data_IF_544483743210
#
_entry.id   IF_544483743210
#
_cell.length_a   1.000
_cell.length_b   1.000
_cell.length_c   1.000
_cell.angle_alpha   90.00
_cell.angle_beta   90.00
_cell.angle_gamma   90.00
#
_symmetry.space_group_name_H-M   'P 1'
#
loop_
_entity.id
_entity.type
_entity.pdbx_description
1 polymer ?
#
# COMPACT_ATOMS: atom_id res chain seq x y z
N UNK A 1 31.04 -18.70 -27.17
CA UNK A 1 30.05 -18.22 -28.65
C UNK A 1 29.77 -17.18 -28.85
N UNK A 2 30.13 -16.66 -29.83
CA UNK A 2 29.38 -15.29 -30.24
C UNK A 2 27.92 -14.96 -30.16
N UNK A 3 27.50 -13.96 -29.75
CA UNK A 3 26.32 -13.54 -29.66
C UNK A 3 26.24 -12.59 -31.00
N UNK A 4 24.90 -14.04 -31.60
CA UNK A 4 24.60 -13.10 -32.47
C UNK A 4 22.94 -12.38 -32.31
N UNK A 5 23.59 -10.87 -32.82
CA UNK A 5 22.45 -9.55 -32.73
C UNK A 5 21.97 -9.51 -34.01
N UNK A 6 20.56 -9.66 -33.86
CA UNK A 6 19.52 -9.72 -35.25
C UNK A 6 19.18 -8.40 -35.20
N UNK A 7 19.38 -7.40 -36.59
CA UNK A 7 19.32 -5.88 -36.89
C UNK A 7 17.60 -5.44 -37.48
N UNK A 8 17.30 -7.20 -37.46
CA UNK A 8 15.47 -6.87 -37.86
C UNK A 8 14.38 -7.46 -37.38
N UNK A 9 13.11 -7.46 -37.89
CA UNK A 9 12.31 -8.40 -37.60
C UNK A 9 12.57 -9.63 -37.08
N UNK A 10 13.11 -10.67 -36.26
CA UNK A 10 12.40 -11.94 -36.57
C UNK A 10 10.92 -12.67 -36.31
N UNK A 11 10.95 -13.92 -37.26
CA UNK A 11 9.38 -14.25 -37.41
C UNK A 11 9.82 -15.78 -36.89
N UNK A 12 9.06 -16.40 -36.39
CA UNK A 12 9.01 -17.86 -36.17
C UNK A 12 7.95 -17.98 -35.93
N UNK A 13 7.16 -19.50 -36.95
CA UNK A 13 5.99 -20.17 -36.86
C UNK A 13 5.69 -20.46 -35.49
N UNK A 14 6.58 -21.19 -34.80
CA UNK A 14 6.63 -22.24 -33.73
C UNK A 14 6.73 -21.20 -32.39
N UNK A 15 6.80 -19.22 -32.23
CA UNK A 15 7.25 -19.13 -31.23
C UNK A 15 8.51 -18.90 -30.92
N UNK A 16 8.84 -18.41 -29.73
CA UNK A 16 10.68 -18.24 -29.17
C UNK A 16 10.71 -18.49 -27.70
N UNK A 17 11.82 -19.16 -27.76
CA UNK A 17 11.93 -20.14 -26.50
C UNK A 17 13.40 -19.44 -25.60
N UNK A 18 13.33 -19.16 -24.45
CA UNK A 18 14.57 -18.75 -23.90
C UNK A 18 14.83 -20.26 -22.68
N UNK A 19 16.05 -20.33 -22.90
CA UNK A 19 16.67 -21.59 -22.45
C UNK A 19 17.83 -21.27 -21.57
N UNK A 20 18.09 -21.93 -20.37
CA UNK A 20 19.35 -22.13 -19.59
C UNK A 20 19.89 -23.91 -20.11
N UNK A 21 21.05 -23.55 -20.29
CA UNK A 21 22.12 -25.25 -20.00
C UNK A 21 22.50 -24.83 -18.83
N UNK A 22 22.52 -26.55 -18.57
CA UNK A 22 23.17 -26.72 -17.16
C UNK A 22 24.58 -27.03 -17.65
N UNK A 23 25.76 -26.17 -16.88
CA UNK A 23 26.80 -26.05 -17.03
C UNK A 23 27.60 -27.65 -17.37
N UNK A 24 26.54 -28.67 -16.24
CA UNK A 24 27.64 -29.80 -15.79
C UNK A 24 27.12 -30.89 -16.81
N UNK A 25 25.57 -30.83 -16.89
CA UNK A 25 25.05 -32.27 -18.04
C UNK A 25 24.93 -31.57 -19.47
N UNK A 26 24.78 -30.00 -19.72
CA UNK A 26 24.90 -29.65 -20.85
C UNK A 26 23.51 -29.66 -21.31
N UNK A 27 22.71 -30.20 -20.63
CA UNK A 27 21.08 -30.05 -20.80
C UNK A 27 20.40 -28.64 -20.96
N UNK A 28 19.82 -28.65 -22.23
CA UNK A 28 18.40 -27.55 -22.14
C UNK A 28 17.26 -27.58 -20.84
N UNK A 29 17.12 -26.43 -20.43
CA UNK A 29 15.73 -26.43 -19.76
C UNK A 29 15.05 -25.28 -20.41
N UNK A 30 13.66 -25.39 -20.67
CA UNK A 30 13.14 -24.08 -21.02
C UNK A 30 12.51 -22.84 -20.03
N UNK A 31 12.72 -21.54 -20.36
CA UNK A 31 12.73 -20.94 -18.87
C UNK A 31 11.46 -19.99 -19.30
N UNK A 32 11.49 -19.58 -20.71
CA UNK A 32 10.07 -19.14 -21.22
C UNK A 32 9.98 -19.31 -22.52
N UNK A 33 8.56 -19.30 -22.56
CA UNK A 33 7.90 -19.54 -24.13
C UNK A 33 7.11 -18.90 -24.56
N UNK A 34 7.25 -18.25 -25.61
CA UNK A 34 6.02 -17.41 -26.61
C UNK A 34 5.54 -18.32 -27.40
N UNK A 35 4.16 -18.36 -27.21
CA UNK A 35 3.86 -19.45 -29.10
C UNK A 35 3.18 -18.86 -30.21
N UNK A 36 2.47 -19.50 -30.76
CA UNK A 36 2.69 -18.71 -32.35
C UNK A 36 0.92 -18.04 -31.98
N UNK A 37 0.60 -18.00 -31.19
CA UNK A 37 -0.37 -17.46 -30.66
C UNK A 37 -0.36 -15.87 -30.21
N UNK A 38 1.20 -15.83 -29.60
CA UNK A 38 1.95 -14.27 -28.82
C UNK A 38 1.79 -14.55 -27.51
N UNK A 39 1.13 -15.73 -26.96
CA UNK A 39 1.11 -15.89 -25.24
C UNK A 39 2.53 -16.35 -24.90
N UNK A 40 2.84 -15.40 -23.68
CA UNK A 40 4.24 -15.84 -23.01
C UNK A 40 3.84 -17.01 -21.94
N UNK A 41 4.59 -17.67 -21.77
CA UNK A 41 4.45 -18.82 -20.75
C UNK A 41 5.57 -18.89 -19.95
N UNK A 42 5.87 -19.17 -18.65
CA UNK A 42 6.74 -19.71 -17.95
C UNK A 42 6.65 -21.22 -17.96
N UNK A 43 7.69 -22.19 -17.99
CA UNK A 43 7.53 -23.46 -17.89
C UNK A 43 7.87 -23.71 -16.16
N UNK A 44 6.95 -24.55 -15.40
CA UNK A 44 7.69 -25.13 -14.80
C UNK A 44 8.26 -24.41 -13.05
N UNK A 45 7.14 -23.50 -12.77
CA UNK A 45 6.98 -22.78 -11.77
C UNK A 45 8.14 -21.43 -11.77
N UNK A 46 8.25 -21.36 -12.64
CA UNK A 46 8.46 -19.79 -13.03
C UNK A 46 7.83 -18.84 -12.89
N UNK A 47 8.34 -18.20 -12.45
CA UNK A 47 7.33 -16.63 -12.46
C UNK A 47 7.81 -15.72 -13.00
N UNK A 48 7.22 -14.73 -14.20
CA UNK A 48 7.11 -13.71 -15.05
C UNK A 48 7.31 -12.35 -14.06
N UNK A 49 8.82 -12.24 -13.48
CA UNK A 49 9.20 -11.53 -12.76
C UNK A 49 9.45 -10.04 -13.82
N UNK A 50 8.60 -9.52 -13.33
CA UNK A 50 8.92 -7.99 -14.07
C UNK A 50 10.45 -7.67 -12.96
N UNK A 51 11.35 -7.47 -13.48
CA UNK A 51 12.31 -6.88 -12.59
C UNK A 51 12.31 -5.15 -12.83
N UNK A 52 11.86 -4.87 -11.96
CA UNK A 52 12.02 -3.23 -11.78
C UNK A 52 12.91 -3.07 -11.78
N UNK A 53 13.25 -2.24 -13.16
CA UNK A 53 14.57 -1.59 -13.00
C UNK A 53 14.61 -0.57 -12.12
N UNK A 54 15.52 -0.17 -11.07
CA UNK A 54 15.33 0.16 -10.10
C UNK A 54 15.22 1.53 -9.82
N UNK A 55 13.70 1.38 -9.33
CA UNK A 55 13.28 2.85 -8.27
C UNK A 55 12.17 2.69 -7.98
N UNK A 56 10.67 2.24 -9.37
CA UNK A 56 9.82 2.10 -9.28
C UNK A 56 9.38 0.71 -9.55
N UNK A 57 8.73 -0.12 -8.66
CA UNK A 57 7.78 -1.15 -8.71
C UNK A 57 6.67 -0.28 -8.98
N UNK A 58 5.58 -1.06 -9.89
CA UNK A 58 4.18 -0.66 -10.35
C UNK A 58 3.68 -0.79 -9.02
N UNK A 59 3.20 0.52 -8.51
CA UNK A 59 2.24 1.15 -7.62
C UNK A 59 0.93 0.34 -7.49
N UNK A 60 0.93 -0.12 -8.84
CA UNK A 60 -0.50 -1.11 -8.91
C UNK A 60 -0.33 -2.40 -9.69
N UNK A 61 0.00 -3.66 -8.56
CA UNK A 61 -0.28 -4.77 -9.26
C UNK A 61 -2.22 -5.16 -9.22
N UNK A 62 -2.41 -4.92 -10.66
CA UNK A 62 -3.67 -5.60 -10.42
C UNK A 62 -3.77 -6.92 -10.39
N UNK A 63 -3.51 -8.09 -9.33
CA UNK A 63 -4.18 -9.56 -9.43
C UNK A 63 -5.60 -9.68 -9.70
N UNK A 64 -5.79 -9.97 -10.69
CA UNK A 64 -7.47 -10.43 -10.78
C UNK A 64 -7.19 -12.22 -10.92
N UNK A 65 -8.31 -12.71 -10.71
CA UNK A 65 -8.69 -14.36 -10.41
C UNK A 65 -9.37 -14.46 -12.12
N UNK A 66 -8.22 -14.71 -12.87
CA UNK A 66 -8.52 -14.87 -14.49
C UNK A 66 -7.02 -15.80 -14.79
N UNK A 67 -7.49 -17.19 -14.14
CA UNK A 67 -6.14 -18.41 -14.43
C UNK A 67 -4.85 -18.30 -13.71
N UNK A 68 -4.62 -19.47 -13.31
CA UNK A 68 -3.81 -19.79 -12.19
C UNK A 68 -2.05 -19.18 -11.72
N UNK A 69 -1.91 -17.91 -12.58
CA UNK A 69 -1.18 -17.59 -12.54
C UNK A 69 -0.42 -16.58 -11.59
N UNK A 70 -1.43 -16.40 -10.83
CA UNK A 70 -0.92 -14.91 -9.64
C UNK A 70 -0.90 -16.36 -8.11
N UNK A 71 -0.13 -17.21 -8.19
CA UNK A 71 -0.51 -18.27 -7.07
C UNK A 71 -0.54 -18.23 -5.83
N UNK A 72 0.08 -16.86 -4.97
CA UNK A 72 -0.11 -16.55 -3.78
C UNK A 72 -1.04 -15.44 -3.23
N UNK A 73 -1.28 -14.80 -4.16
CA UNK A 73 -2.79 -13.88 -3.62
C UNK A 73 -3.77 -14.19 -2.50
N UNK A 74 -3.91 -14.49 -1.74
CA UNK A 74 -5.14 -14.91 -1.44
C UNK A 74 -5.40 -13.61 -0.09
N UNK A 75 -6.42 -13.32 -0.24
CA UNK A 75 -7.48 -12.06 0.51
C UNK A 75 -7.81 -12.58 2.28
N UNK A 76 -7.64 -14.36 2.24
CA UNK A 76 -7.87 -15.04 3.21
C UNK A 76 -6.76 -15.46 3.93
N UNK A 77 -5.25 -14.70 3.90
CA UNK A 77 -4.45 -15.39 4.53
C UNK A 77 -3.87 -14.01 5.45
N UNK A 78 -2.83 -14.37 6.15
CA UNK A 78 -2.22 -13.31 6.80
C UNK A 78 -0.74 -14.02 6.98
N UNK A 79 0.84 -13.22 6.71
CA UNK A 79 1.88 -13.12 6.88
C UNK A 79 2.34 -12.44 7.80
N UNK A 80 3.31 -13.38 8.66
CA UNK A 80 4.29 -11.95 9.66
C UNK A 80 5.37 -11.50 8.44
N UNK A 81 5.48 -11.89 7.11
CA UNK A 81 6.42 -11.47 6.22
C UNK A 81 5.95 -10.83 5.57
N UNK A 82 6.43 -9.69 4.46
CA UNK A 82 6.03 -9.08 3.71
C UNK A 82 6.34 -9.76 2.03
N UNK A 83 4.79 -10.02 1.63
CA UNK A 83 4.76 -10.91 0.46
C UNK A 83 5.14 -9.85 -0.80
N UNK A 84 3.44 -8.67 -0.48
CA UNK A 84 3.59 -7.60 -1.82
C UNK A 84 3.91 -6.12 -1.00
N UNK A 85 4.22 -5.55 -1.90
CA UNK A 85 4.41 -4.12 -1.46
C UNK A 85 3.36 -3.15 -1.13
N UNK A 86 3.53 -2.43 -0.06
CA UNK A 86 2.10 -1.96 0.72
C UNK A 86 1.38 -0.69 -0.23
N UNK A 87 -0.18 -1.41 -0.27
CA UNK A 87 -1.07 -0.62 -0.78
C UNK A 87 -1.78 -1.38 -2.31
N UNK A 88 -0.66 -2.40 -2.54
CA UNK A 88 -0.67 -3.69 -3.77
C UNK A 88 -2.57 -3.83 -3.97
N UNK A 89 -2.76 -3.25 -5.33
CA UNK A 89 -4.60 -3.71 -5.50
C UNK A 89 -4.48 -5.18 -6.03
N UNK A 90 -5.64 -5.68 -4.85
CA UNK A 90 -5.99 -7.13 -5.80
C UNK A 90 -7.53 -7.06 -6.42
N UNK A 91 -7.97 -7.39 -7.22
CA UNK A 91 -9.18 -7.81 -7.30
C UNK A 91 -9.57 -9.39 -7.27
N UNK A 92 -10.59 -9.15 -6.53
CA UNK A 92 -10.95 -10.64 -6.20
C UNK A 92 -12.72 -10.58 -6.93
N UNK A 93 -12.87 -11.35 -8.01
CA UNK A 93 -14.92 -10.66 -8.19
C UNK A 93 -15.42 -9.36 -8.49
N UNK A 94 -16.21 -9.38 -7.08
CA UNK A 94 -16.78 -8.26 -6.84
C UNK A 94 -15.84 -7.51 -6.22
N UNK A 95 -15.04 -7.53 -5.22
CA UNK A 95 -14.03 -6.96 -4.48
C UNK A 95 -12.93 -6.61 -4.47
N UNK A 96 -12.23 -5.68 -4.45
CA UNK A 96 -11.18 -4.73 -4.16
C UNK A 96 -10.34 -5.01 -2.88
N UNK A 97 -9.39 -5.10 -3.04
CA UNK A 97 -8.28 -5.37 -1.60
C UNK A 97 -7.11 -4.39 -1.67
N UNK A 98 -6.63 -4.26 -0.46
CA UNK A 98 -5.68 -3.11 -0.59
C UNK A 98 -4.55 -4.46 0.56
N UNK A 99 -3.22 -4.19 -0.43
CA UNK A 99 -2.44 -5.12 1.05
C UNK A 99 -1.57 -4.22 1.95
N UNK A 100 -1.82 -4.49 3.21
CA UNK A 100 -0.95 -3.59 4.52
C UNK A 100 -0.71 -4.55 4.99
N UNK A 101 -0.07 -4.05 6.53
CA UNK A 101 0.59 -4.34 7.67
C UNK A 101 -0.51 -3.47 8.80
N UNK A 102 -0.85 -4.75 9.57
CA UNK A 102 -1.57 -4.40 10.73
C UNK A 102 -0.16 -4.02 11.97
N UNK A 103 -0.79 -2.56 12.39
CA UNK A 103 -0.50 -2.52 13.43
C UNK A 103 -0.28 -3.33 14.83
N UNK A 104 0.30 -3.20 16.20
CA UNK A 104 0.98 -3.74 17.41
C UNK A 104 -0.55 -4.06 18.03
N UNK A 105 -2.19 -4.45 17.64
CA UNK A 105 -2.92 -4.76 18.14
C UNK A 105 -4.06 -5.54 16.85
N UNK A 106 -4.14 -6.71 17.09
CA UNK A 106 -4.96 -7.59 16.43
C UNK A 106 -6.60 -6.97 15.96
N UNK A 107 -7.05 -7.55 14.97
CA UNK A 107 -8.62 -6.98 14.89
C UNK A 107 -9.58 -7.88 14.21
N UNK A 108 -10.31 -8.19 14.59
CA UNK A 108 -10.90 -9.79 14.18
C UNK A 108 -11.78 -9.11 13.06
N UNK A 109 -12.07 -9.85 12.06
CA UNK A 109 -12.95 -9.73 10.87
C UNK A 109 -14.24 -9.11 10.67
N UNK A 110 -14.16 -8.23 9.87
CA UNK A 110 -15.38 -6.97 9.74
C UNK A 110 -15.04 -6.16 10.45
N UNK A 111 -14.16 -5.59 10.55
CA UNK A 111 -14.23 -4.41 11.29
C UNK A 111 -13.06 -3.22 10.67
N UNK A 112 -13.40 -2.00 10.29
CA UNK A 112 -13.16 -1.20 9.52
C UNK A 112 -11.49 -1.11 10.02
N UNK A 113 -10.44 -0.70 9.71
CA UNK A 113 -9.28 -0.46 9.65
C UNK A 113 -8.98 1.14 9.36
N UNK A 114 -8.09 2.01 10.07
CA UNK A 114 -7.16 2.98 9.77
C UNK A 114 -5.98 3.18 9.15
N UNK A 115 -5.30 4.26 8.79
CA UNK A 115 -4.03 4.19 8.83
C UNK A 115 -3.30 5.01 10.55
N UNK A 116 -2.29 4.46 10.74
CA UNK A 116 -1.64 4.62 11.85
C UNK A 116 -1.77 6.29 12.22
N UNK A 117 -1.46 7.02 13.69
CA UNK A 117 -2.02 7.90 13.79
C UNK A 117 -0.28 8.54 12.91
N UNK A 118 -0.74 9.87 12.85
CA UNK A 118 0.70 10.81 12.49
C UNK A 118 1.68 11.05 13.68
N UNK A 119 2.37 11.18 13.85
CA UNK A 119 4.07 11.37 14.66
C UNK A 119 3.72 13.55 15.12
N UNK A 120 3.43 14.19 15.64
CA UNK A 120 3.61 15.69 15.39
C UNK A 120 5.01 15.89 15.97
N UNK A 121 5.92 15.60 16.62
CA UNK A 121 7.56 15.59 16.20
C UNK A 121 7.75 15.45 14.67
N UNK A 122 6.84 14.91 13.77
CA UNK A 122 7.18 14.91 12.76
C UNK A 122 6.74 15.86 11.74
N UNK A 123 6.11 16.41 12.37
CA UNK A 123 4.85 17.65 11.48
C UNK A 123 6.39 18.95 11.88
N UNK A 124 5.75 20.22 10.34
CA UNK A 124 6.06 21.51 10.68
C UNK A 124 7.90 21.49 11.02
N UNK A 125 8.66 20.65 10.29
CA UNK A 125 10.01 20.10 10.64
C UNK A 125 10.37 21.23 9.76
N UNK A 126 11.46 21.77 10.16
CA UNK A 126 12.38 23.07 9.64
C UNK A 126 13.15 22.82 8.18
N UNK A 127 13.21 22.63 6.84
CA UNK A 127 14.57 22.47 6.71
C UNK A 127 15.96 22.77 6.92
N UNK A 128 16.48 22.41 7.44
CA UNK A 128 18.26 22.59 8.31
C UNK A 128 19.24 23.16 7.16
N UNK A 129 18.97 22.91 5.62
CA UNK A 129 19.57 23.58 4.42
C UNK A 129 18.39 24.09 3.66
N UNK A 130 19.13 24.89 2.56
CA UNK A 130 18.48 25.18 1.26
C UNK A 130 18.79 24.17 0.18
N UNK A 131 17.57 23.43 0.02
CA UNK A 131 17.39 22.66 -0.76
C UNK A 131 17.36 23.08 -2.74
N UNK A 132 17.90 22.90 -3.89
CA UNK A 132 17.67 23.37 -4.68
C UNK A 132 16.71 22.03 -5.65
N UNK A 133 16.02 22.81 -6.58
CA UNK A 133 15.03 22.12 -7.91
C UNK A 133 16.43 20.86 -8.28
N UNK A 134 15.46 19.83 -8.01
CA UNK A 134 16.03 18.66 -8.67
C UNK A 134 16.63 17.76 -7.51
N UNK A 135 16.64 18.19 -6.55
CA UNK A 135 17.26 17.23 -5.79
C UNK A 135 16.16 16.67 -4.85
N UNK A 136 16.90 15.13 -4.61
CA UNK A 136 15.63 14.42 -3.98
C UNK A 136 15.94 13.85 -2.41
N UNK A 137 17.40 14.53 -2.26
CA UNK A 137 17.59 14.32 -0.30
C UNK A 137 17.35 15.84 0.47
N UNK A 138 16.56 15.61 1.38
CA UNK A 138 16.17 16.67 1.90
C UNK A 138 16.53 16.54 3.51
N UNK A 139 17.03 17.43 4.01
CA UNK A 139 17.77 17.54 5.33
C UNK A 139 16.80 18.61 6.47
N UNK A 140 15.92 17.73 7.15
CA UNK A 140 14.70 17.99 7.72
C UNK A 140 15.15 18.10 9.73
N UNK A 141 15.16 18.95 10.63
CA UNK A 141 15.13 19.28 11.74
C UNK A 141 14.13 18.58 12.09
N UNK A 142 13.19 17.26 12.83
CA UNK A 142 12.60 16.41 13.39
C UNK A 142 12.25 17.21 14.84
N UNK A 143 11.13 16.71 15.29
CA UNK A 143 10.73 17.35 16.79
C UNK A 143 11.34 15.92 17.54
N UNK A 144 10.89 15.65 18.87
CA UNK A 144 11.65 15.29 20.01
C UNK A 144 11.93 13.61 20.05
N UNK A 145 10.88 13.33 18.96
CA UNK A 145 10.96 11.81 18.64
C UNK A 145 11.73 11.41 17.43
N UNK A 146 12.64 10.27 18.04
CA UNK A 146 13.65 9.12 17.33
C UNK A 146 12.85 8.68 15.81
N UNK A 147 13.45 8.12 14.91
CA UNK A 147 13.48 7.41 13.73
C UNK A 147 13.43 6.18 13.79
N UNK A 148 13.16 5.11 13.35
CA UNK A 148 13.94 3.86 13.28
C UNK A 148 14.64 3.81 11.51
N UNK A 149 15.11 3.05 11.39
CA UNK A 149 15.40 2.83 9.81
C UNK A 149 14.34 2.42 8.79
N UNK A 150 14.18 3.28 7.82
CA UNK A 150 13.17 3.17 6.52
C UNK A 150 11.37 3.01 7.27
N UNK A 151 11.18 3.88 8.59
CA UNK A 151 10.04 4.05 9.08
C UNK A 151 9.48 4.59 8.17
N UNK A 152 9.36 5.79 7.61
CA UNK A 152 8.85 6.32 6.58
C UNK A 152 8.80 6.00 5.40
N UNK A 153 9.80 4.94 4.87
CA UNK A 153 9.80 4.71 3.35
C UNK A 153 8.50 3.91 3.21
N UNK A 154 8.01 4.20 1.37
CA UNK A 154 6.69 4.57 1.07
C UNK A 154 5.91 5.17 1.12
N UNK A 155 5.90 6.06 2.14
CA UNK A 155 5.09 7.22 2.89
C UNK A 155 5.67 8.75 2.32
N UNK A 156 4.74 9.47 2.63
CA UNK A 156 5.03 10.91 2.06
C UNK A 156 5.56 12.03 2.69
N UNK A 157 6.58 12.71 1.92
CA UNK A 157 7.23 14.08 2.55
C UNK A 157 6.30 15.30 1.87
N UNK A 158 5.63 15.74 2.88
CA UNK A 158 4.94 17.35 2.22
C UNK A 158 5.72 18.60 2.91
N UNK A 159 5.54 19.85 1.56
CA UNK A 159 6.06 20.81 2.21
C UNK A 159 4.46 21.69 2.35
N UNK A 160 4.38 21.69 3.76
CA UNK A 160 3.15 22.52 3.98
C UNK A 160 3.41 24.12 4.32
N UNK A 161 4.48 24.57 4.75
CA UNK A 161 4.57 26.37 4.68
C UNK A 161 5.75 26.47 3.71
N UNK A 162 5.84 27.90 3.54
CA UNK A 162 6.59 28.86 2.91
C UNK A 162 7.15 28.38 1.34
N UNK A 163 8.56 28.49 1.01
CA UNK A 163 9.16 27.98 -0.35
C UNK A 163 8.58 26.98 -0.22
N UNK A 164 8.08 26.27 -1.69
CA UNK A 164 7.57 24.69 -1.68
C UNK A 164 6.68 24.59 -1.24
N UNK A 165 5.55 25.26 -0.75
CA UNK A 165 4.83 24.44 0.18
C UNK A 165 3.59 23.65 -1.50
N UNK A 166 3.09 22.72 -0.93
CA UNK A 166 1.92 21.91 -1.19
C UNK A 166 2.60 21.36 -2.44
N UNK A 167 3.94 21.20 -2.66
CA UNK A 167 4.81 19.75 -2.91
C UNK A 167 4.58 18.55 -2.52
N UNK A 168 4.36 17.41 -2.95
CA UNK A 168 4.61 15.86 -2.21
C UNK A 168 5.46 14.86 -2.71
N UNK A 169 6.15 14.89 -1.94
CA UNK A 169 6.75 13.79 -2.07
C UNK A 169 6.87 12.06 -1.90
N UNK A 170 6.98 11.42 -2.45
CA UNK A 170 7.23 9.63 -2.27
C UNK A 170 8.48 9.32 -1.37
N UNK A 171 8.51 9.05 -0.09
CA UNK A 171 9.43 8.75 1.14
C UNK A 171 10.47 7.30 0.39
N UNK A 172 11.60 7.65 -0.46
CA UNK A 172 12.28 5.98 -0.62
C UNK A 172 12.66 5.62 0.83
N UNK A 173 13.48 6.52 1.48
CA UNK A 173 14.49 6.25 2.38
C UNK A 173 14.55 7.16 3.87
N UNK A 174 14.68 6.76 5.13
CA UNK A 174 15.28 7.62 5.92
C UNK A 174 16.06 6.33 6.73
N UNK A 175 17.15 7.21 7.07
CA UNK A 175 18.19 6.22 8.34
C UNK A 175 17.29 6.07 9.36
N UNK A 176 18.45 5.42 10.42
CA UNK A 176 18.04 5.58 11.83
C UNK A 176 18.56 7.23 12.43
N UNK A 177 17.84 7.59 13.51
CA UNK A 177 17.93 8.70 13.77
C UNK A 177 17.67 9.05 15.36
N UNK A 178 18.31 9.54 16.21
CA UNK A 178 18.59 9.78 17.74
C UNK A 178 18.46 11.31 17.75
N UNK A 179 17.15 11.87 17.83
CA UNK A 179 16.92 13.23 18.41
C UNK A 179 18.12 14.26 19.14
N UNK A 180 18.19 13.15 20.24
CA UNK A 180 18.73 13.90 21.62
C UNK A 180 20.29 13.92 20.82
N UNK A 181 20.99 12.88 19.70
CA UNK A 181 22.08 13.27 19.73
C UNK A 181 22.53 14.38 18.48
N UNK A 182 21.59 13.92 16.86
CA UNK A 182 21.52 15.45 16.15
C UNK A 182 20.16 15.40 16.17
N UNK A 183 19.74 16.60 16.13
CA UNK A 183 18.04 17.06 15.52
C UNK A 183 17.81 16.74 14.01
N UNK A 184 19.07 17.05 13.75
CA UNK A 184 19.10 16.80 11.60
C UNK A 184 19.05 15.54 11.31
N UNK A 185 17.62 15.17 10.22
CA UNK A 185 18.49 14.09 9.33
C UNK A 185 17.70 14.34 7.95
N UNK A 186 18.18 13.33 6.82
CA UNK A 186 18.03 13.22 5.60
C UNK A 186 17.06 12.66 5.53
N UNK A 187 16.21 13.10 4.48
CA UNK A 187 15.13 12.23 3.99
C UNK A 187 14.95 12.04 2.90
N UNK A 188 15.31 11.08 1.58
CA UNK A 188 15.46 10.50 0.45
C UNK A 188 14.12 10.13 -0.02
N UNK A 189 14.14 11.04 -1.17
CA UNK A 189 12.44 10.99 -1.97
C UNK A 189 12.91 10.48 -3.59
N UNK A 190 11.82 9.36 -3.31
CA UNK A 190 11.65 9.07 -4.92
C UNK A 190 11.40 10.05 -6.18
N UNK A 191 10.85 11.53 -6.16
CA UNK A 191 10.57 12.40 -6.17
C UNK A 191 11.65 12.96 -6.18
N UNK A 192 11.34 14.18 -7.60
CA UNK A 192 12.73 15.53 -7.12
C UNK A 192 12.22 16.65 -6.65
N UNK A 193 12.35 17.38 -6.19
CA UNK A 193 11.72 19.03 -5.85
C UNK A 193 11.46 19.52 -7.13
N UNK A 194 10.59 20.17 -7.26
CA UNK A 194 9.95 21.37 -8.67
C UNK A 194 10.29 22.48 -8.09
N UNK A 195 10.22 23.00 -6.53
CA UNK A 195 10.54 24.21 -6.49
C UNK A 195 11.71 23.71 -5.25
N UNK A 196 12.89 25.00 -5.21
CA UNK A 196 13.76 24.53 -4.38
C UNK A 196 13.62 24.96 -3.00
N UNK A 197 13.85 24.79 -1.57
CA UNK A 197 13.59 24.84 -0.10
C UNK A 197 14.18 25.77 0.23
N UNK A 198 13.66 26.57 1.63
CA UNK A 198 14.65 27.90 1.92
C UNK A 198 15.10 27.12 3.11
N UNK A 199 15.86 27.39 4.61
CA UNK A 199 15.89 27.03 5.74
C UNK A 199 14.76 27.18 6.71
N UNK A 200 13.82 28.12 6.38
CA UNK A 200 12.60 28.50 6.88
C UNK A 200 11.10 27.82 5.97
N UNK A 201 11.29 27.09 5.06
CA UNK A 201 10.17 25.96 4.57
C UNK A 201 10.25 24.78 5.42
N UNK A 202 8.78 24.59 5.95
CA UNK A 202 8.10 23.79 6.67
C UNK A 202 7.78 22.57 6.19
N UNK A 203 8.28 21.25 6.28
CA UNK A 203 7.59 19.72 5.57
C UNK A 203 6.92 19.13 6.90
N UNK A 204 6.10 17.91 6.57
CA UNK A 204 5.94 17.21 7.34
C UNK A 204 5.79 15.92 6.65
N UNK A 205 5.80 14.50 7.40
CA UNK A 205 5.92 13.63 7.43
C UNK A 205 4.97 12.65 7.86
N UNK A 206 4.41 11.42 6.43
CA UNK A 206 3.37 10.59 7.06
C UNK A 206 3.50 9.37 6.59
N UNK A 207 3.44 8.23 7.61
CA UNK A 207 3.50 6.75 7.11
C UNK A 207 3.47 6.63 5.85
N UNK A 208 3.60 5.28 5.12
CA UNK A 208 2.50 4.75 4.14
C UNK A 208 1.20 4.23 4.57
N UNK A 209 0.09 4.76 4.08
CA UNK A 209 -1.12 4.74 4.80
C UNK A 209 -1.44 2.85 4.96
N UNK A 210 -1.30 2.19 4.14
CA UNK A 210 -1.29 0.65 4.36
C UNK A 210 0.11 -0.21 5.58
N UNK A 211 1.02 0.77 6.10
CA UNK A 211 1.80 0.31 6.66
C UNK A 211 1.21 0.82 8.46
N UNK A 212 1.15 -0.25 9.35
CA UNK A 212 0.43 0.00 10.94
C UNK A 212 -0.28 0.79 11.28
N UNK A 213 -1.43 -0.28 10.51
CA UNK A 213 -2.73 0.47 10.24
C UNK A 213 -3.79 -0.15 11.65
N UNK A 214 -4.71 0.56 12.36
CA UNK A 214 -5.19 0.58 13.35
C UNK A 214 -6.61 0.04 13.13
N UNK A 215 -7.20 -0.56 14.35
CA UNK A 215 -8.64 -0.85 14.32
C UNK A 215 -9.16 1.05 14.29
N UNK A 216 -10.20 1.13 13.23
CA UNK A 216 -10.44 2.83 13.31
C UNK A 216 -11.38 2.80 14.75
N UNK A 217 -11.09 3.67 15.32
CA UNK A 217 -11.60 3.99 16.45
C UNK A 217 -12.58 5.08 17.02
N UNK A 218 -14.02 4.81 17.86
CA UNK A 218 -15.14 5.61 17.40
C UNK A 218 -15.07 6.93 17.21
N UNK A 219 -13.80 7.62 17.81
CA UNK A 219 -13.44 9.36 17.36
C UNK A 219 -12.48 9.11 16.28
N UNK A 220 -12.46 10.35 15.29
CA UNK A 220 -12.12 10.01 14.19
C UNK A 220 -10.45 10.82 14.37
N UNK A 221 -9.78 9.90 14.09
CA UNK A 221 -8.60 10.25 14.29
C UNK A 221 -7.38 10.13 12.50
N UNK A 222 -7.73 8.99 11.93
CA UNK A 222 -7.19 8.96 10.75
C UNK A 222 -8.49 8.35 9.92
N UNK A 223 -7.46 8.17 8.20
CA UNK A 223 -8.71 7.94 7.25
C UNK A 223 -9.03 6.68 7.74
N UNK A 224 -9.58 6.09 7.07
CA UNK A 224 -10.17 4.56 7.02
C UNK A 224 -9.64 4.10 5.66
N UNK A 225 -8.55 2.79 5.91
CA UNK A 225 -8.34 2.16 4.67
C UNK A 225 -8.68 1.24 4.15
N UNK A 226 -9.51 0.64 4.82
CA UNK A 226 -9.98 -0.77 4.83
C UNK A 226 -11.17 -1.03 5.78
N UNK A 227 -10.93 -2.54 5.37
CA UNK A 227 -11.62 -3.54 6.60
C UNK A 227 -11.01 -5.14 6.20
N UNK A 228 -10.93 -5.68 7.42
CA UNK A 228 -10.40 -7.23 8.08
C UNK A 228 -11.13 -7.98 7.00
N UNK A 229 -10.41 -8.87 6.51
CA UNK A 229 -11.05 -9.74 5.82
C UNK A 229 -11.27 -11.38 6.94
N UNK A 230 -10.49 -11.34 7.60
CA UNK A 230 -10.09 -12.33 8.53
C UNK A 230 -9.54 -11.65 9.74
N UNK A 231 -9.52 -12.65 10.84
CA UNK A 231 -9.07 -11.99 11.92
C UNK A 231 -7.94 -11.87 11.45
N UNK A 232 -7.17 -10.83 11.67
CA UNK A 232 -5.65 -10.67 11.61
C UNK A 232 -4.60 -10.38 13.14
N UNK A 233 -4.04 -10.96 13.32
CA UNK A 233 -2.59 -11.06 13.76
C UNK A 233 -1.61 -9.50 14.00
N UNK A 234 -1.73 -9.32 15.27
CA UNK A 234 -0.83 -7.99 15.51
C UNK A 234 0.47 -7.94 14.26
N UNK A 235 1.02 -7.23 14.06
CA UNK A 235 1.90 -6.99 13.44
C UNK A 235 2.28 -7.87 11.61
N UNK A 236 1.63 -8.42 11.36
CA UNK A 236 0.99 -9.44 10.36
C UNK A 236 0.84 -8.53 9.38
N UNK A 237 0.68 -8.98 7.85
CA UNK A 237 0.41 -8.53 6.79
C UNK A 237 -0.35 -9.25 6.30
N UNK A 238 -1.59 -8.19 5.32
CA UNK A 238 -2.55 -9.12 4.63
C UNK A 238 -3.41 -8.07 4.22
N UNK A 239 -4.51 -8.97 3.52
CA UNK A 239 -5.24 -8.09 2.53
C UNK A 239 -6.97 -7.25 3.22
N UNK A 240 -7.21 -6.18 3.16
CA UNK A 240 -8.09 -5.38 3.63
C UNK A 240 -9.22 -5.38 2.48
N UNK A 241 -10.17 -5.21 2.55
CA UNK A 241 -11.44 -4.91 1.75
C UNK A 241 -11.56 -3.56 1.72
N UNK A 242 -11.77 -2.81 0.23
CA UNK A 242 -11.68 -1.15 0.02
C UNK A 242 -12.74 -0.52 -0.80
N UNK A 243 -13.47 -2.47 -1.44
CA UNK A 243 -14.72 -1.95 -2.19
C UNK A 243 -14.91 -2.88 -2.32
N UNK A 244 -16.58 -3.59 -2.86
CA UNK A 244 -17.29 -4.43 -3.28
C UNK A 244 -18.08 -5.12 -1.75
N UNK A 245 -18.69 -5.90 -1.63
CA UNK A 245 -19.93 -6.21 -0.54
C UNK A 245 -18.57 -7.14 0.76
N UNK A 246 -18.73 -6.75 2.10
CA UNK A 246 -17.85 -6.93 2.85
C UNK A 246 -19.20 -6.84 4.51
N UNK A 247 -19.15 -8.22 5.02
CA UNK A 247 -19.82 -8.18 6.19
C UNK A 247 -18.69 -7.00 6.97
N UNK A 248 -19.51 -6.38 7.75
CA UNK A 248 -19.32 -5.05 8.73
C UNK A 248 -19.82 -5.36 10.14
N UNK A 249 -19.33 -4.90 10.92
CA UNK A 249 -20.00 -4.79 12.52
C UNK A 249 -21.04 -3.85 12.60
N UNK A 250 -22.21 -4.15 12.82
CA UNK A 250 -22.94 -3.41 12.76
C UNK A 250 -23.35 -2.28 14.25
N UNK A 251 -23.49 -1.46 14.03
CA UNK A 251 -23.80 0.19 15.50
C UNK A 251 -24.95 0.55 15.15
N UNK A 252 -25.95 -0.21 15.98
CA UNK A 252 -27.68 0.76 15.73
C UNK A 252 -28.62 -0.24 15.17
N UNK A 253 -29.06 0.60 14.42
CA UNK A 253 -30.21 0.19 13.37
C UNK A 253 -30.23 0.82 11.45
N UNK A 254 -29.33 -0.01 10.94
CA UNK A 254 -28.95 -0.27 9.45
C UNK A 254 -30.42 -0.38 8.77
N UNK A 255 -30.61 0.10 7.52
CA UNK A 255 -32.09 0.23 6.72
C UNK A 255 -31.22 -0.28 5.38
N UNK A 256 -31.81 -0.98 5.01
CA UNK A 256 -31.24 -1.12 3.12
C UNK A 256 -31.43 -0.01 2.42
N UNK A 257 -30.28 -0.01 1.36
CA UNK A 257 -29.63 1.14 0.39
C UNK A 257 -29.88 1.91 0.79
N UNK A 258 -29.72 2.44 2.81
CA UNK A 258 -29.15 3.47 2.92
C UNK A 258 -27.46 3.36 2.71
N UNK A 259 -27.32 4.66 3.34
CA UNK A 259 -25.52 4.94 3.29
C UNK A 259 -25.01 4.35 4.66
N UNK A 260 -24.16 3.40 4.81
CA UNK A 260 -24.07 3.19 6.45
C UNK A 260 -22.45 4.35 6.45
N UNK A 261 -22.13 4.61 7.57
CA UNK A 261 -20.80 5.41 7.89
C UNK A 261 -20.13 4.83 8.99
N UNK A 262 -18.92 4.90 8.72
CA UNK A 262 -18.48 4.46 10.46
C UNK A 262 -19.04 5.07 11.43
N UNK A 263 -19.00 3.84 12.62
CA UNK A 263 -19.43 4.38 14.07
C UNK A 263 -18.71 5.26 14.46
N UNK A 264 -19.05 6.14 15.42
CA UNK A 264 -18.96 6.79 16.39
C UNK A 264 -19.16 6.65 17.78
N UNK A 265 -19.75 5.60 17.97
CA UNK A 265 -19.59 4.94 19.15
C UNK A 265 -19.09 3.34 19.51
N UNK A 266 -18.51 3.04 19.08
CA UNK A 266 -17.97 1.58 18.34
C UNK A 266 -16.86 1.28 17.15
N UNK A 267 -15.58 1.08 17.65
CA UNK A 267 -14.49 0.92 17.27
C UNK A 267 -14.79 -0.38 16.20
N UNK A 268 -14.12 -0.04 14.86
CA UNK A 268 -14.11 -0.87 13.86
C UNK A 268 -16.02 -0.91 13.24
N UNK A 269 -16.66 -0.25 14.12
CA UNK A 269 -17.69 -0.49 13.43
C UNK A 269 -18.40 0.38 12.25
N UNK A 270 -19.31 -0.20 11.88
CA UNK A 270 -20.74 0.71 10.65
C UNK A 270 -22.09 0.99 11.61
N UNK A 271 -21.95 2.41 11.54
CA UNK A 271 -23.67 2.72 11.78
C UNK A 271 -24.53 3.30 10.71
N UNK A 272 -25.86 3.54 10.62
CA UNK A 272 -26.32 4.26 10.11
C UNK A 272 -26.13 6.28 9.82
N UNK A 273 -26.20 6.74 8.62
CA UNK A 273 -26.20 7.84 8.60
C UNK A 273 -27.10 8.66 9.17
N UNK A 274 -26.97 9.38 10.11
CA UNK A 274 -27.71 10.36 10.93
C UNK A 274 -27.46 11.41 10.51
N UNK A 275 -26.13 11.66 10.09
CA UNK A 275 -25.88 13.77 10.09
C UNK A 275 -24.64 13.04 9.04
N UNK A 276 -24.33 14.11 8.24
CA UNK A 276 -23.05 14.24 7.58
C UNK A 276 -22.01 14.01 8.25
N UNK A 277 -21.95 13.61 9.14
CA UNK A 277 -20.35 14.12 10.00
C UNK A 277 -19.02 12.91 9.60
N UNK A 278 -19.86 11.43 9.77
CA UNK A 278 -19.08 11.32 9.65
C UNK A 278 -18.34 10.47 8.23
N UNK A 279 -17.42 9.40 8.25
CA UNK A 279 -17.26 8.82 6.65
C UNK A 279 -17.96 8.23 6.44
N UNK A 280 -18.01 8.26 5.14
CA UNK A 280 -19.51 7.48 4.20
C UNK A 280 -18.27 6.19 4.24
N UNK A 281 -19.17 5.08 4.43
CA UNK A 281 -18.21 3.58 4.32
C UNK A 281 -18.82 2.60 2.82
N UNK A 282 -19.97 3.20 2.47
CA UNK A 282 -21.19 2.23 1.79
C UNK A 282 -22.13 2.12 1.55
N UNK A 283 -22.94 1.31 0.75
CA UNK A 283 -24.35 0.82 1.07
C UNK A 283 -24.83 -0.13 1.63
N UNK A 284 -25.67 -0.14 2.49
CA UNK A 284 -26.71 -1.12 2.62
C UNK A 284 -27.14 -2.41 1.63
N UNK A 285 -26.44 -3.71 1.88
CA UNK A 285 -26.52 -4.68 0.84
C UNK A 285 -27.65 -5.12 1.89
N UNK A 286 -27.79 -6.06 3.11
CA UNK A 286 -28.09 -6.61 3.85
C UNK A 286 -28.01 -6.03 5.45
N UNK A 287 -28.90 -6.36 6.07
CA UNK A 287 -29.13 -5.86 7.34
C UNK A 287 -29.42 -7.16 8.45
N UNK A 288 -28.50 -6.92 9.51
CA UNK A 288 -28.45 -7.83 10.84
C UNK A 288 -29.30 -6.79 12.01
N UNK A 289 -28.95 -7.66 13.00
CA UNK A 289 -29.18 -6.94 14.04
C UNK A 289 -28.10 -5.95 14.85
N UNK A 290 -28.74 -5.02 15.83
CA UNK A 290 -27.36 -3.89 16.04
C UNK A 290 -26.09 -5.31 16.95
N UNK A 291 -25.13 -4.90 16.80
CA UNK A 291 -23.81 -6.19 17.58
C UNK A 291 -23.62 -7.28 16.98
N UNK A 292 -24.50 -7.14 15.46
CA UNK A 292 -23.97 -8.40 14.54
C UNK A 292 -23.44 -7.61 13.41
N UNK A 293 -23.27 -8.82 12.21
CA UNK A 293 -22.40 -8.19 10.82
C UNK A 293 -23.51 -8.12 9.89
N UNK A 294 -23.18 -7.09 9.13
CA UNK A 294 -24.57 -6.69 8.02
C UNK A 294 -23.85 -6.57 6.86
N UNK A 295 -24.00 -6.94 5.60
CA UNK A 295 -23.23 -6.77 4.52
C UNK A 295 -23.73 -5.71 4.04
N UNK A 296 -22.49 -4.82 3.29
CA UNK A 296 -22.60 -3.38 3.07
C UNK A 296 -21.37 -3.83 1.87
N UNK A 297 -21.87 -2.61 0.82
CA UNK A 297 -20.98 -2.51 -0.18
C UNK A 297 -20.20 -1.49 -0.13
N UNK A 298 -18.98 -1.42 0.31
CA UNK A 298 -17.87 -1.01 0.58
C UNK A 298 -17.37 0.18 -0.78
N UNK A 299 -17.37 1.38 -0.17
CA UNK A 299 -16.86 2.22 -1.93
C UNK A 299 -16.08 3.19 -0.90
N UNK A 300 -14.91 2.66 -0.23
CA UNK A 300 -14.09 4.22 0.03
C UNK A 300 -12.40 4.19 -0.75
N UNK A 301 -12.39 4.17 -1.78
CA UNK A 301 -11.64 3.71 -3.06
C UNK A 301 -12.15 3.82 -4.51
#
# INVERSE_FOLDING_TARGET
MANTTFNGAVRSENGFKTVSKNATTGVYTDKAVMNSSGNLYTTAGGHLQYAAATGYGPSDLVIGKGGSQYGTANPWAESSTQLFPLGTKLIYGNNVYRYGLLGGTAVTAGKLVQHQAQDSDHLNMTATAAVSAGETDISVETGGTDLTLNEYADGYLWVNDVNGEGQTMRVKSNPAHDHSSDPSVVITTYDALVTALTTSSQLSLIHNPYSGMVIAPATETGAVMGATVIDMTADYYGWFTVSGPQALLTVGTLVLGNIAVRSGGTDGGVAPATDNVLTEIGEVMAVNANTEYSLIWMNIQ
#
